data_IF_414335606851
#
_entry.id   IF_414335606851
#
_cell.length_a   1.000
_cell.length_b   1.000
_cell.length_c   1.000
_cell.angle_alpha   90.00
_cell.angle_beta   90.00
_cell.angle_gamma   90.00
#
_symmetry.space_group_name_H-M   'P 1'
#
loop_
_entity.id
_entity.type
_entity.pdbx_description
1 polymer ?
#
# COMPACT_ATOMS: atom_id res chain seq x y z
N UNK A 1 -3.86 16.19 24.04
CA UNK A 1 -4.09 14.85 23.84
C UNK A 1 -4.34 14.52 22.44
N UNK A 2 -3.81 14.38 21.70
CA UNK A 2 -3.49 14.51 20.18
C UNK A 2 -4.32 13.81 19.26
N UNK A 3 -5.88 13.87 18.84
CA UNK A 3 -6.07 12.97 17.44
C UNK A 3 -5.36 12.01 16.53
N UNK A 4 -4.75 12.00 16.01
CA UNK A 4 -3.57 11.91 15.23
C UNK A 4 -3.14 10.25 14.84
N UNK A 5 -3.95 9.22 16.31
CA UNK A 5 -3.85 8.40 16.66
C UNK A 5 -4.64 7.52 16.10
N UNK A 6 -5.97 7.42 15.63
CA UNK A 6 -6.80 6.55 15.45
C UNK A 6 -6.87 6.15 13.37
N UNK A 7 -6.45 6.72 12.72
CA UNK A 7 -6.74 6.41 11.40
C UNK A 7 -5.39 5.79 10.62
N UNK A 8 -3.89 4.86 11.50
CA UNK A 8 -3.18 4.83 10.94
C UNK A 8 -3.31 3.53 9.76
N UNK A 9 -3.60 3.79 9.10
CA UNK A 9 -3.94 2.28 8.04
C UNK A 9 -2.52 1.54 8.43
N UNK A 10 -2.99 -0.15 8.18
CA UNK A 10 -2.11 -1.10 8.41
C UNK A 10 -2.56 -1.79 7.03
N UNK A 11 -1.01 -2.45 7.11
CA UNK A 11 -1.03 -3.80 5.91
C UNK A 11 -1.22 -4.43 6.54
N UNK A 12 -2.37 -4.91 6.88
CA UNK A 12 -2.81 -6.21 6.89
C UNK A 12 -3.52 -7.46 6.34
N UNK A 13 -3.81 -8.07 6.76
CA UNK A 13 -3.93 -9.59 5.76
C UNK A 13 -5.55 -8.85 5.10
N UNK A 14 -6.31 -8.21 5.71
CA UNK A 14 -7.67 -7.94 5.23
C UNK A 14 -7.15 -6.73 4.32
N UNK A 15 -6.71 -5.80 4.08
CA UNK A 15 -5.85 -5.00 3.24
C UNK A 15 -5.80 -5.58 2.19
N UNK A 16 -4.59 -6.52 2.32
CA UNK A 16 -3.90 -7.86 0.98
C UNK A 16 -5.38 -8.12 0.64
N UNK A 17 -6.85 -8.80 1.29
CA UNK A 17 -7.38 -9.77 0.52
C UNK A 17 -8.23 -8.79 -0.43
N UNK A 18 -8.56 -7.39 0.30
CA UNK A 18 -9.28 -6.37 -0.81
C UNK A 18 -8.57 -6.11 -1.88
N UNK A 19 -7.42 -5.41 -1.75
CA UNK A 19 -6.53 -5.12 -2.77
C UNK A 19 -6.58 -6.15 -4.00
N UNK A 20 -6.16 -7.97 -3.43
CA UNK A 20 -6.14 -8.84 -4.37
C UNK A 20 -7.55 -9.51 -4.70
N UNK A 21 -8.57 -9.15 -4.59
CA UNK A 21 -9.63 -9.52 -4.90
C UNK A 21 -10.07 -8.03 -5.91
N UNK A 22 -9.85 -7.34 -5.89
CA UNK A 22 -10.11 -6.37 -6.73
C UNK A 22 -9.20 -5.78 -7.76
N UNK A 23 -8.09 -6.29 -7.69
CA UNK A 23 -7.12 -6.78 -8.90
C UNK A 23 -7.69 -7.92 -9.90
N UNK A 24 -7.80 -8.88 -9.07
CA UNK A 24 -8.67 -10.07 -10.22
C UNK A 24 -9.88 -10.10 -10.62
N UNK A 25 -10.63 -9.40 -10.20
CA UNK A 25 -11.71 -8.40 -10.69
C UNK A 25 -11.26 -7.88 -11.95
N UNK A 26 -10.47 -6.98 -12.02
CA UNK A 26 -10.06 -6.02 -12.90
C UNK A 26 -9.14 -6.82 -14.29
N UNK A 27 -8.33 -7.60 -13.54
CA UNK A 27 -7.40 -7.98 -14.76
C UNK A 27 -7.71 -9.80 -15.10
N UNK A 28 -8.44 -10.16 -14.27
CA UNK A 28 -8.33 -11.72 -14.28
C UNK A 28 -9.94 -11.52 -15.28
N UNK A 29 -10.89 -10.63 -14.64
CA UNK A 29 -12.28 -10.94 -14.77
C UNK A 29 -13.09 -9.52 -16.07
N UNK A 30 -11.95 -9.21 -16.50
CA UNK A 30 -12.51 -7.85 -16.72
C UNK A 30 -13.83 -7.12 -16.16
N UNK A 31 -13.66 -6.83 -14.99
CA UNK A 31 -14.92 -6.07 -14.25
C UNK A 31 -14.11 -4.19 -14.79
N UNK A 32 -14.93 -3.51 -14.72
CA UNK A 32 -14.54 -1.78 -15.05
C UNK A 32 -14.57 -1.54 -13.40
N UNK A 33 -13.40 -0.85 -13.39
CA UNK A 33 -12.81 0.09 -12.13
C UNK A 33 -13.96 0.65 -11.45
N UNK A 34 -14.73 0.66 -11.72
CA UNK A 34 -15.99 2.10 -11.26
C UNK A 34 -17.30 0.95 -10.74
N UNK A 35 -16.76 -0.60 -10.85
CA UNK A 35 -17.76 -1.02 -10.83
C UNK A 35 -18.53 -1.47 -9.82
N UNK A 36 -19.80 -1.88 -8.76
CA UNK A 36 -19.99 -1.99 -7.76
C UNK A 36 -19.30 -3.19 -7.26
N UNK A 37 -19.23 -3.85 -8.29
CA UNK A 37 -18.33 -5.33 -7.41
C UNK A 37 -16.54 -5.03 -6.93
N UNK A 38 -16.00 -4.03 -7.26
CA UNK A 38 -14.25 -3.67 -7.73
C UNK A 38 -15.07 -2.33 -6.37
N UNK A 39 -15.79 -1.40 -6.32
CA UNK A 39 -15.66 0.00 -5.25
C UNK A 39 -16.35 -1.07 -4.07
N UNK A 40 -16.90 -2.38 -4.14
CA UNK A 40 -17.26 -2.81 -2.90
C UNK A 40 -16.26 -3.04 -1.62
N UNK A 41 -14.60 -2.86 -2.31
CA UNK A 41 -13.91 -3.83 -1.81
C UNK A 41 -12.85 -2.21 -1.54
N UNK A 42 -12.86 -1.73 -2.47
CA UNK A 42 -11.36 -0.15 -2.56
C UNK A 42 -12.55 0.91 -2.07
N UNK A 43 -13.46 1.45 -1.95
CA UNK A 43 -14.37 2.54 -1.78
C UNK A 43 -14.43 2.79 -0.30
N UNK A 44 -14.68 2.08 0.52
CA UNK A 44 -14.96 2.35 1.73
C UNK A 44 -13.76 2.82 2.88
N UNK A 45 -12.46 2.40 2.22
CA UNK A 45 -11.64 2.78 3.14
C UNK A 45 -10.60 3.40 1.79
N UNK A 46 -10.94 3.96 0.46
CA UNK A 46 -10.05 4.70 -0.68
C UNK A 46 -9.03 4.29 -0.83
N UNK A 47 -8.81 2.32 -1.22
CA UNK A 47 -7.82 1.94 -1.56
C UNK A 47 -7.59 1.64 -2.99
N UNK A 48 -6.55 1.57 -3.54
CA UNK A 48 -6.22 1.29 -5.28
C UNK A 48 -5.96 0.05 -5.28
N UNK A 49 -6.27 -0.82 -6.60
CA UNK A 49 -6.13 -2.02 -7.17
C UNK A 49 -4.90 -2.51 -7.46
N UNK A 50 -4.15 -1.91 -6.65
CA UNK A 50 -2.32 -1.97 -7.00
C UNK A 50 -1.54 -2.75 -5.36
N UNK A 51 -0.59 -3.55 -6.11
CA UNK A 51 -0.39 -4.65 -5.03
C UNK A 51 0.98 -3.44 -4.99
N UNK A 52 1.50 -3.38 -3.78
CA UNK A 52 2.28 -3.09 -3.15
C UNK A 52 3.94 -3.50 -2.88
N UNK A 53 4.91 -2.85 -3.89
CA UNK A 53 6.25 -3.88 -3.60
C UNK A 53 6.76 -3.96 -2.45
N UNK A 54 6.40 -3.33 -1.64
CA UNK A 54 7.15 -3.39 -0.36
C UNK A 54 6.11 -4.28 0.62
N UNK A 55 4.90 -4.84 0.54
CA UNK A 55 3.94 -5.81 1.12
C UNK A 55 3.99 -7.16 0.57
N UNK A 56 4.53 -7.00 -1.05
CA UNK A 56 5.05 -8.27 -1.83
C UNK A 56 6.35 -9.01 -1.40
N UNK A 57 7.07 -8.00 -1.38
CA UNK A 57 8.95 -8.34 -1.20
C UNK A 57 8.98 -8.43 0.42
N UNK A 58 8.03 -7.81 1.62
CA UNK A 58 8.64 -8.23 3.00
C UNK A 58 7.33 -8.72 4.19
N UNK A 59 6.15 -8.81 2.76
CA UNK A 59 5.18 -9.65 4.17
C UNK A 59 5.89 -11.05 4.07
N UNK A 60 6.93 -11.54 3.76
CA UNK A 60 7.03 -13.22 4.03
C UNK A 60 8.06 -12.80 5.10
N UNK A 61 8.78 -11.84 5.69
CA UNK A 61 9.73 -11.78 6.68
C UNK A 61 9.30 -10.93 8.38
N UNK A 62 8.18 -10.70 8.22
CA UNK A 62 7.40 -10.12 9.57
C UNK A 62 5.79 -9.91 9.58
N UNK A 63 5.21 -10.88 10.52
CA UNK A 63 4.19 -10.43 10.50
C UNK A 63 3.69 -8.83 11.27
N UNK A 64 4.23 -8.39 11.48
CA UNK A 64 4.11 -7.02 12.01
C UNK A 64 4.64 -5.23 10.56
N UNK A 65 5.48 -6.54 9.61
CA UNK A 65 5.62 -4.84 8.79
C UNK A 65 4.71 -4.52 7.95
N UNK A 66 4.58 -2.94 8.29
CA UNK A 66 3.50 -1.68 7.96
C UNK A 66 4.26 -1.13 7.12
N UNK A 67 3.98 -1.04 5.92
CA UNK A 67 4.45 -0.52 4.68
C UNK A 67 3.93 1.18 4.58
N UNK A 68 2.91 1.56 5.45
CA UNK A 68 2.11 2.63 5.32
C UNK A 68 2.86 3.79 6.85
N UNK A 69 4.21 3.08 7.77
CA UNK A 69 5.11 3.57 8.87
C UNK A 69 6.30 4.24 7.73
N UNK A 70 6.27 3.07 6.75
CA UNK A 70 7.51 4.22 5.92
C UNK A 70 7.49 5.42 5.57
N UNK A 71 6.48 5.61 5.44
CA UNK A 71 6.07 7.05 4.99
C UNK A 71 5.69 8.02 5.43
N UNK A 72 5.58 7.88 6.86
CA UNK A 72 4.68 8.77 8.03
C UNK A 72 5.87 9.09 8.69
N UNK A 73 7.44 8.10 8.65
CA UNK A 73 8.55 8.86 9.37
C UNK A 73 9.11 9.42 8.13
N UNK A 74 9.93 10.77 8.05
CA UNK A 74 10.41 11.33 7.01
C UNK A 74 12.11 10.95 6.55
N UNK A 75 11.92 9.63 6.50
CA UNK A 75 12.55 8.96 5.47
C UNK A 75 12.95 9.00 4.18
N UNK A 76 12.15 9.15 3.49
CA UNK A 76 11.90 9.65 2.24
C UNK A 76 13.03 11.10 2.02
N UNK A 77 12.52 12.28 2.96
CA UNK A 77 12.81 13.68 2.68
C UNK A 77 14.19 13.47 2.94
N UNK A 78 14.57 12.28 4.16
CA UNK A 78 16.16 12.85 4.99
C UNK A 78 17.09 11.77 3.72
N UNK A 79 16.99 10.68 2.93
CA UNK A 79 17.23 9.97 2.13
C UNK A 79 17.42 10.51 0.65
N UNK A 80 16.84 11.06 0.39
CA UNK A 80 16.34 11.80 -1.04
C UNK A 80 17.48 12.34 -1.81
N UNK A 81 17.90 13.42 -0.79
CA UNK A 81 18.50 14.47 -1.65
C UNK A 81 20.06 14.37 -1.53
N UNK A 82 20.89 12.97 -0.96
CA UNK A 82 22.36 12.80 -1.08
C UNK A 82 22.44 11.54 -1.46
N UNK A 83 21.89 10.52 -1.22
CA UNK A 83 21.95 8.77 -1.72
C UNK A 83 21.83 8.85 -2.95
N UNK A 84 20.36 9.21 -3.57
CA UNK A 84 20.00 8.69 -4.88
C UNK A 84 20.95 9.33 -5.80
N UNK A 85 21.68 10.48 -5.34
CA UNK A 85 22.99 10.66 -6.77
C UNK A 85 23.91 9.60 -6.35
N UNK A 86 24.15 9.10 -5.76
CA UNK A 86 25.77 8.83 -5.04
C UNK A 86 25.46 7.22 -6.03
N UNK A 87 23.95 6.69 -5.95
CA UNK A 87 23.78 5.62 -6.53
C UNK A 87 23.21 5.14 -7.79
N UNK A 88 23.08 6.64 -8.54
CA UNK A 88 22.74 6.71 -9.68
C UNK A 88 23.90 7.37 -10.74
N UNK A 89 24.81 7.46 -10.70
CA UNK A 89 26.46 7.85 -10.49
C UNK A 89 27.14 6.30 -11.50
N UNK A 90 26.75 5.53 -11.28
CA UNK A 90 27.46 4.11 -11.00
C UNK A 90 26.80 3.38 -12.36
#
# INVERSE_FOLDING_TARGET
MNTWRTELREDNNDYCRKVNKAHKLIFTQGKKLNSKYVTKYLKGESLVPTHNAFSECLSGSDETFNFFLLFIVDLPHKFELRVWKAIFTH
#
